data_IF_815670949352
#
_entry.id   IF_815670949352
#
_cell.length_a   1.000
_cell.length_b   1.000
_cell.length_c   1.000
_cell.angle_alpha   90.00
_cell.angle_beta   90.00
_cell.angle_gamma   90.00
#
_symmetry.space_group_name_H-M   'P 1'
#
loop_
_entity.id
_entity.type
_entity.pdbx_description
1 polymer ?
#
# COMPACT_ATOMS: atom_id res chain seq x y z
N UNK A 1 -8.67 0.51 -41.16
CA UNK A 1 -9.41 0.40 -39.68
C UNK A 1 -9.80 -1.45 -39.42
N UNK A 2 -8.96 -1.54 -38.56
CA UNK A 2 -9.07 -3.21 -37.87
C UNK A 2 -10.23 -3.71 -37.45
N UNK A 3 -10.68 -4.74 -39.16
CA UNK A 3 -11.78 -5.26 -39.41
C UNK A 3 -12.74 -6.02 -37.28
N UNK A 4 -11.91 -6.18 -36.99
CA UNK A 4 -12.32 -6.58 -35.45
C UNK A 4 -12.94 -5.51 -34.46
N UNK A 5 -12.12 -4.11 -34.76
CA UNK A 5 -12.63 -3.08 -33.76
C UNK A 5 -13.86 -2.35 -34.49
N UNK A 6 -14.35 -2.46 -35.61
CA UNK A 6 -15.45 -2.19 -36.78
C UNK A 6 -16.66 -3.11 -36.27
N UNK A 7 -16.18 -4.49 -36.30
CA UNK A 7 -16.98 -5.55 -35.73
C UNK A 7 -17.45 -5.42 -34.05
N UNK A 8 -16.61 -4.95 -33.18
CA UNK A 8 -16.87 -4.99 -31.58
C UNK A 8 -18.00 -3.56 -31.52
N UNK A 9 -17.57 -2.60 -32.80
CA UNK A 9 -18.65 -1.64 -32.36
C UNK A 9 -19.95 -1.59 -32.76
N UNK A 10 -19.57 -2.62 -34.00
CA UNK A 10 -20.83 -3.19 -34.77
C UNK A 10 -22.04 -4.24 -34.03
N UNK A 11 -21.78 -4.94 -33.01
CA UNK A 11 -21.82 -5.92 -31.85
C UNK A 11 -22.17 -4.87 -30.76
N UNK A 12 -22.03 -3.40 -30.96
CA UNK A 12 -22.31 -2.83 -29.57
C UNK A 12 -21.72 -2.97 -28.06
N UNK A 13 -20.53 -3.82 -28.64
CA UNK A 13 -19.63 -4.26 -27.34
C UNK A 13 -19.32 -3.33 -26.03
N UNK A 14 -19.61 -3.30 -24.90
CA UNK A 14 -19.72 -2.43 -23.71
C UNK A 14 -17.94 -2.58 -22.69
N UNK A 15 -17.82 -3.86 -23.07
CA UNK A 15 -16.15 -4.21 -22.70
C UNK A 15 -15.45 -4.29 -23.35
N UNK A 16 -14.51 -3.67 -23.14
CA UNK A 16 -13.38 -3.61 -24.17
C UNK A 16 -11.97 -4.15 -23.94
N UNK A 17 -11.00 -4.70 -23.86
CA UNK A 17 -9.39 -4.97 -23.33
C UNK A 17 -8.60 -4.70 -24.52
N UNK A 18 -7.86 -3.97 -24.85
CA UNK A 18 -6.58 -4.04 -25.44
C UNK A 18 -5.16 -4.07 -25.18
N UNK A 19 -4.73 -4.99 -25.21
CA UNK A 19 -3.60 -5.26 -24.62
C UNK A 19 -2.74 -5.38 -25.87
N UNK A 20 -1.22 -4.65 -26.32
CA UNK A 20 0.00 -5.14 -27.16
C UNK A 20 0.66 -6.29 -26.32
N UNK A 21 1.44 -7.17 -27.46
CA UNK A 21 1.91 -8.01 -26.57
C UNK A 21 3.81 -7.35 -26.47
N UNK A 22 4.36 -6.42 -26.47
CA UNK A 22 5.56 -6.15 -26.88
C UNK A 22 5.53 -4.60 -26.06
N UNK A 23 6.57 -4.23 -25.87
CA UNK A 23 6.96 -2.66 -25.51
C UNK A 23 7.35 -1.67 -26.70
N UNK A 24 7.65 -2.69 -27.75
CA UNK A 24 8.43 -2.03 -28.78
C UNK A 24 6.98 -1.79 -29.96
N UNK A 25 5.93 -2.67 -29.72
CA UNK A 25 5.54 -2.53 -30.48
C UNK A 25 3.65 -1.62 -30.27
N UNK A 26 4.18 -0.25 -29.94
CA UNK A 26 2.70 0.07 -28.79
C UNK A 26 1.68 0.62 -29.95
N UNK A 27 0.27 -0.52 -29.46
CA UNK A 27 -0.63 -0.23 -30.55
C UNK A 27 -1.04 1.44 -30.42
N UNK A 28 -0.80 2.43 -31.56
CA UNK A 28 -1.69 3.15 -31.68
C UNK A 28 -3.44 3.23 -31.40
N UNK A 29 -4.01 3.68 -30.64
CA UNK A 29 -5.67 3.58 -30.79
C UNK A 29 -6.39 3.96 -31.75
N UNK A 30 -7.16 3.40 -33.02
CA UNK A 30 -7.85 3.91 -33.63
C UNK A 30 -9.02 4.98 -33.24
N UNK A 31 -9.02 6.29 -34.36
CA UNK A 31 -9.89 7.38 -34.26
C UNK A 31 -11.37 6.84 -33.34
N UNK A 32 -11.87 6.08 -34.01
CA UNK A 32 -13.21 5.14 -34.47
C UNK A 32 -13.62 4.65 -32.46
N UNK A 33 -12.64 4.52 -32.12
CA UNK A 33 -12.63 4.30 -30.29
C UNK A 33 -13.08 5.59 -29.72
N UNK A 34 -12.35 6.50 -29.85
CA UNK A 34 -12.19 7.79 -29.06
C UNK A 34 -13.74 8.17 -28.60
N UNK A 35 -14.36 7.97 -29.61
CA UNK A 35 -16.28 8.26 -29.80
C UNK A 35 -17.14 6.97 -29.77
N UNK A 36 -16.34 5.73 -28.97
CA UNK A 36 -17.09 4.74 -28.97
C UNK A 36 -18.22 5.17 -27.77
N UNK A 37 -19.29 5.46 -27.87
CA UNK A 37 -20.07 5.95 -26.40
C UNK A 37 -20.66 4.88 -25.83
N UNK A 38 -20.51 3.70 -25.93
CA UNK A 38 -21.41 2.50 -25.80
C UNK A 38 -20.12 2.14 -24.72
N UNK A 39 -19.34 1.97 -24.56
CA UNK A 39 -17.97 1.34 -23.69
C UNK A 39 -18.68 1.92 -22.44
N UNK A 40 -18.68 0.93 -21.63
CA UNK A 40 -18.81 0.97 -19.66
C UNK A 40 -17.52 0.77 -19.16
N UNK A 41 -17.06 -0.02 -19.81
CA UNK A 41 -15.41 -0.68 -18.97
C UNK A 41 -14.41 -1.17 -20.40
N UNK A 42 -12.78 -0.33 -20.14
CA UNK A 42 -12.47 -0.14 -20.91
C UNK A 42 -10.47 -0.45 -20.66
N UNK A 43 -9.90 -1.50 -20.76
CA UNK A 43 -8.36 -2.10 -20.26
C UNK A 43 -7.34 -1.61 -21.91
N UNK A 44 -6.47 -1.06 -21.88
CA UNK A 44 -5.81 -0.62 -22.52
C UNK A 44 -4.20 -1.09 -21.79
N UNK A 45 -3.84 -1.67 -22.55
CA UNK A 45 -1.99 -2.03 -22.19
C UNK A 45 -0.95 -2.10 -23.41
N UNK A 46 0.00 -1.21 -23.18
CA UNK A 46 0.94 -1.04 -24.32
C UNK A 46 0.68 -0.27 -25.46
N UNK A 47 -0.42 0.74 -25.23
CA UNK A 47 -0.98 1.32 -26.04
C UNK A 47 -0.86 2.78 -26.70
N UNK A 48 -0.98 3.60 -27.24
CA UNK A 48 -0.72 5.16 -26.78
C UNK A 48 -2.34 5.73 -27.86
N UNK A 49 -2.42 6.97 -27.24
CA UNK A 49 -3.49 7.92 -27.68
C UNK A 49 -2.98 8.72 -27.79
N UNK A 50 -3.54 10.12 -28.99
CA UNK A 50 -3.05 11.17 -29.30
C UNK A 50 -3.84 12.29 -28.30
N UNK A 51 -3.43 12.96 -27.47
CA UNK A 51 -3.36 13.85 -26.90
C UNK A 51 -4.27 15.19 -27.46
N UNK A 52 -4.18 15.12 -28.80
CA UNK A 52 -4.99 16.34 -29.46
C UNK A 52 -5.96 15.82 -29.87
N UNK A 53 -6.86 14.54 -30.11
CA UNK A 53 -7.77 13.35 -30.13
C UNK A 53 -8.56 13.71 -29.45
N UNK A 54 -9.95 14.61 -29.34
CA UNK A 54 -11.05 14.68 -28.05
C UNK A 54 -11.38 13.09 -27.79
N UNK A 55 -10.91 12.83 -26.45
CA UNK A 55 -11.95 11.76 -26.16
C UNK A 55 -13.51 12.02 -25.80
N UNK A 56 -14.23 10.40 -26.58
CA UNK A 56 -15.82 10.95 -25.90
C UNK A 56 -16.54 9.73 -25.17
N UNK A 57 -16.07 9.19 -24.52
CA UNK A 57 -16.61 7.82 -24.06
C UNK A 57 -17.34 7.98 -22.76
N UNK A 58 -18.42 8.96 -23.12
CA UNK A 58 -19.66 9.17 -22.78
C UNK A 58 -20.50 8.20 -21.46
N UNK A 59 -19.90 7.02 -21.72
CA UNK A 59 -21.01 5.79 -21.02
C UNK A 59 -19.98 5.17 -20.34
N UNK A 60 -18.38 5.85 -19.86
CA UNK A 60 -17.51 4.75 -19.54
C UNK A 60 -17.43 4.37 -17.99
N UNK A 61 -17.63 3.89 -17.23
CA UNK A 61 -17.81 3.59 -15.59
C UNK A 61 -16.29 3.37 -15.12
N UNK A 62 -15.16 2.13 -15.62
CA UNK A 62 -14.18 1.63 -15.60
C UNK A 62 -13.38 2.19 -16.69
N UNK A 63 -12.00 2.06 -16.38
CA UNK A 63 -11.12 2.61 -16.93
C UNK A 63 -9.43 1.99 -16.41
N UNK A 64 -8.99 1.03 -17.04
CA UNK A 64 -7.38 0.64 -16.47
C UNK A 64 -6.58 0.80 -17.68
N UNK A 65 -5.61 1.53 -16.93
CA UNK A 65 -4.43 1.58 -18.37
C UNK A 65 -2.97 1.15 -17.84
N UNK A 66 -2.26 0.22 -18.38
CA UNK A 66 -1.14 -0.72 -18.15
C UNK A 66 -0.31 -0.34 -18.90
N UNK A 67 0.88 -0.09 -17.72
CA UNK A 67 2.12 -0.09 -18.82
C UNK A 67 2.11 1.14 -20.00
N UNK A 68 1.38 2.53 -19.67
CA UNK A 68 0.98 3.43 -20.55
C UNK A 68 2.37 4.97 -20.16
N UNK A 69 2.91 5.53 -21.00
CA UNK A 69 3.73 7.15 -20.89
C UNK A 69 2.39 7.77 -21.27
N UNK A 70 2.12 8.35 -20.05
CA UNK A 70 0.96 9.84 -20.33
C UNK A 70 1.30 10.88 -20.03
N UNK A 71 1.05 12.20 -20.33
CA UNK A 71 1.27 13.45 -20.01
C UNK A 71 -0.11 14.06 -19.62
N UNK A 72 0.32 14.88 -19.07
CA UNK A 72 -0.69 15.85 -18.24
C UNK A 72 -1.79 15.99 -18.88
N UNK A 73 -1.86 16.36 -20.35
CA UNK A 73 -2.73 16.32 -21.45
C UNK A 73 -3.74 15.39 -21.64
N UNK A 74 -2.74 14.36 -21.60
CA UNK A 74 -3.64 13.00 -21.66
C UNK A 74 -4.44 12.38 -20.79
N UNK A 75 -4.16 13.21 -19.76
CA UNK A 75 -4.88 12.92 -18.41
C UNK A 75 -6.08 13.69 -17.93
N UNK A 76 -5.65 15.11 -18.72
CA UNK A 76 -7.07 16.50 -18.92
C UNK A 76 -8.10 15.62 -19.46
N UNK A 77 -7.36 15.33 -21.13
CA UNK A 77 -8.43 15.11 -22.09
C UNK A 77 -8.85 13.65 -21.75
N UNK A 78 -8.87 12.58 -21.04
CA UNK A 78 -9.30 11.64 -20.62
C UNK A 78 -10.32 11.90 -19.75
N UNK A 79 -10.24 12.59 -18.52
CA UNK A 79 -11.09 13.15 -17.71
C UNK A 79 -12.13 14.03 -18.09
N UNK A 80 -11.81 14.74 -19.07
CA UNK A 80 -13.16 15.56 -19.72
C UNK A 80 -14.24 14.65 -20.42
N UNK A 81 -13.46 13.64 -21.05
CA UNK A 81 -14.23 13.19 -22.28
C UNK A 81 -14.91 11.50 -21.60
N UNK A 82 -14.50 11.18 -20.31
CA UNK A 82 -15.55 10.21 -19.36
C UNK A 82 -16.32 10.96 -18.39
N UNK A 83 -17.20 11.68 -18.73
CA UNK A 83 -18.20 12.57 -17.55
C UNK A 83 -18.77 11.42 -16.15
N UNK A 84 -19.18 10.09 -16.62
CA UNK A 84 -19.97 9.47 -15.66
C UNK A 84 -18.63 8.29 -15.14
N UNK A 85 -17.42 9.10 -15.36
CA UNK A 85 -16.14 7.61 -14.69
C UNK A 85 -16.22 7.25 -13.27
N UNK A 86 -16.17 6.31 -12.70
CA UNK A 86 -16.49 5.79 -11.56
C UNK A 86 -15.28 5.17 -11.38
N UNK A 87 -14.28 4.55 -11.85
CA UNK A 87 -13.38 3.74 -11.25
C UNK A 87 -12.38 3.93 -12.02
N UNK A 88 -11.12 4.59 -12.02
CA UNK A 88 -9.77 4.52 -12.62
C UNK A 88 -8.29 3.68 -11.68
N UNK A 89 -7.84 2.91 -12.77
CA UNK A 89 -6.89 2.28 -11.98
C UNK A 89 -5.56 2.37 -13.32
N UNK A 90 -4.61 2.95 -12.58
CA UNK A 90 -3.35 3.27 -13.76
C UNK A 90 -1.80 2.40 -12.93
N UNK A 91 -1.61 1.03 -13.89
CA UNK A 91 -0.52 0.33 -13.62
C UNK A 91 0.66 0.56 -14.12
N UNK A 92 1.78 0.27 -13.92
CA UNK A 92 3.41 0.90 -14.54
C UNK A 92 2.89 1.83 -15.21
N UNK A 93 2.81 3.24 -14.83
CA UNK A 93 2.94 4.38 -15.58
C UNK A 93 3.82 5.11 -15.38
N UNK A 94 4.05 6.33 -16.17
CA UNK A 94 5.11 7.40 -16.35
C UNK A 94 4.66 8.58 -17.03
N UNK A 95 5.42 9.76 -16.57
CA UNK A 95 5.06 10.95 -17.43
C UNK A 95 4.17 12.28 -17.03
N UNK A 96 3.69 12.03 -16.02
CA UNK A 96 2.74 12.73 -15.65
C UNK A 96 2.82 13.40 -14.17
N UNK A 97 2.70 14.61 -14.00
CA UNK A 97 2.87 15.52 -12.31
C UNK A 97 1.98 15.98 -11.88
N UNK A 98 0.59 15.67 -12.19
CA UNK A 98 -0.49 15.87 -11.60
C UNK A 98 -1.72 15.46 -12.23
N UNK A 99 -2.41 14.83 -10.99
CA UNK A 99 -3.82 14.21 -11.34
C UNK A 99 -4.98 14.49 -10.63
N UNK A 100 -5.33 16.09 -10.91
CA UNK A 100 -6.83 16.28 -10.78
C UNK A 100 -8.30 16.15 -11.93
N UNK A 101 -8.83 15.03 -10.51
CA UNK A 101 -10.24 14.63 -10.51
C UNK A 101 -11.10 15.56 -9.85
N UNK A 102 -11.55 16.03 -10.71
CA UNK A 102 -12.85 16.81 -10.02
C UNK A 102 -14.32 16.54 -10.45
N UNK A 103 -14.46 15.44 -10.90
CA UNK A 103 -15.62 14.62 -11.33
C UNK A 103 -16.27 13.76 -9.61
N UNK A 104 -17.31 14.18 -9.38
CA UNK A 104 -18.24 13.79 -8.22
C UNK A 104 -18.55 12.20 -8.30
N UNK A 105 -18.15 11.95 -9.69
CA UNK A 105 -18.67 10.52 -9.93
C UNK A 105 -17.29 9.69 -9.65
N UNK A 106 -16.06 9.89 -10.11
CA UNK A 106 -14.91 8.65 -9.95
C UNK A 106 -14.65 8.88 -8.07
N UNK A 107 -15.36 7.60 -7.51
CA UNK A 107 -15.14 6.80 -6.02
C UNK A 107 -13.69 6.18 -6.07
N UNK A 108 -12.80 5.66 -7.09
CA UNK A 108 -11.98 5.04 -6.95
C UNK A 108 -10.66 4.74 -7.77
N UNK A 109 -9.57 4.96 -7.09
CA UNK A 109 -8.72 5.33 -7.98
C UNK A 109 -7.36 4.31 -7.02
N UNK A 110 -7.09 3.90 -7.96
CA UNK A 110 -5.97 2.55 -7.73
C UNK A 110 -4.40 3.50 -8.85
N UNK A 111 -3.32 3.32 -7.79
CA UNK A 111 -2.00 3.13 -8.71
C UNK A 111 -1.21 2.43 -8.24
N UNK A 112 -1.15 1.66 -9.26
CA UNK A 112 -0.48 0.06 -8.97
C UNK A 112 0.93 0.20 -9.91
N UNK A 113 2.58 0.11 -9.27
CA UNK A 113 3.48 0.44 -9.21
C UNK A 113 3.94 1.96 -10.32
N UNK A 114 4.98 2.00 -10.29
CA UNK A 114 5.66 3.37 -11.10
C UNK A 114 6.45 2.74 -12.09
N UNK A 115 6.61 3.31 -12.95
CA UNK A 115 7.64 2.47 -14.66
C UNK A 115 8.55 3.77 -14.87
N UNK A 116 9.40 4.54 -13.79
CA UNK A 116 10.47 5.04 -14.23
C UNK A 116 11.60 5.19 -13.19
N UNK A 117 12.51 5.18 -13.96
CA UNK A 117 13.78 5.03 -13.03
C UNK A 117 14.64 6.57 -12.37
N UNK A 118 14.05 7.08 -13.21
CA UNK A 118 13.93 8.37 -12.98
C UNK A 118 13.69 8.55 -11.13
N UNK A 119 14.72 9.58 -10.38
CA UNK A 119 14.76 10.02 -9.16
C UNK A 119 14.25 11.25 -8.99
N UNK A 120 13.42 11.17 -7.40
CA UNK A 120 12.78 12.73 -7.26
C UNK A 120 11.57 12.91 -7.81
N UNK A 121 10.87 12.04 -8.76
CA UNK A 121 9.89 12.98 -9.28
C UNK A 121 8.78 12.72 -8.51
N UNK A 122 7.72 13.71 -8.57
CA UNK A 122 6.28 13.99 -7.35
C UNK A 122 5.37 13.98 -8.50
N UNK A 123 4.30 13.34 -8.01
CA UNK A 123 2.56 13.20 -8.25
C UNK A 123 1.66 13.69 -7.51
N UNK A 124 1.18 15.08 -7.97
CA UNK A 124 0.23 15.67 -7.54
C UNK A 124 -0.80 15.01 -7.54
N UNK A 125 -1.95 14.82 -6.04
CA UNK A 125 -3.22 13.92 -6.48
C UNK A 125 -4.39 15.23 -5.96
N UNK A 126 -5.29 15.43 -6.49
CA UNK A 126 -6.27 16.63 -6.20
C UNK A 126 -7.73 15.90 -6.55
N UNK A 127 -8.54 15.00 -5.23
CA UNK A 127 -9.27 14.20 -5.90
C UNK A 127 -10.44 14.66 -4.44
N UNK A 128 -11.08 15.78 -4.57
CA UNK A 128 -11.93 15.83 -2.96
C UNK A 128 -13.00 14.74 -2.90
N UNK A 129 -13.52 14.16 -3.69
CA UNK A 129 -14.36 13.60 -3.52
C UNK A 129 -14.47 12.19 -3.73
N UNK A 130 -12.98 11.82 -4.00
CA UNK A 130 -12.72 10.21 -4.12
C UNK A 130 -12.67 9.80 -2.79
N UNK A 131 -13.49 8.22 -2.95
CA UNK A 131 -13.63 7.69 -1.45
C UNK A 131 -12.84 6.89 -1.46
N UNK A 132 -12.17 6.07 -2.58
CA UNK A 132 -11.56 4.39 -2.13
C UNK A 132 -9.80 5.17 -3.05
N UNK A 133 -9.15 4.78 -2.04
CA UNK A 133 -7.47 5.27 -2.64
C UNK A 133 -6.44 3.94 -2.69
N UNK A 134 -6.44 3.22 -3.76
CA UNK A 134 -5.19 2.18 -3.32
C UNK A 134 -3.64 2.77 -4.22
N UNK A 135 -2.95 2.72 -2.98
CA UNK A 135 -1.32 2.83 -3.83
C UNK A 135 -0.29 1.85 -3.08
N UNK A 136 -0.28 0.76 -4.61
CA UNK A 136 0.40 -0.12 -3.89
C UNK A 136 1.68 -0.80 -5.21
N UNK A 137 2.74 -1.66 -4.97
CA UNK A 137 3.70 -2.15 -5.39
C UNK A 137 4.86 -1.29 -5.41
N UNK A 138 5.97 -1.24 -6.47
CA UNK A 138 7.00 -0.44 -6.27
C UNK A 138 7.27 0.74 -6.83
N UNK A 139 6.84 2.06 -6.50
CA UNK A 139 6.65 3.13 -7.09
C UNK A 139 8.39 3.86 -7.56
N UNK A 140 8.98 3.08 -7.29
CA UNK A 140 10.90 3.31 -7.23
C UNK A 140 10.61 4.63 -6.12
N UNK A 141 10.81 5.91 -7.28
CA UNK A 141 11.09 7.33 -6.52
C UNK A 141 10.32 7.77 -6.33
N UNK A 142 8.89 7.62 -6.54
CA UNK A 142 7.96 8.57 -7.04
C UNK A 142 7.65 8.91 -5.51
N UNK A 143 7.20 10.49 -5.43
CA UNK A 143 6.62 10.73 -4.20
C UNK A 143 5.16 11.34 -4.68
N UNK A 144 4.01 9.98 -4.45
CA UNK A 144 3.15 10.91 -4.59
C UNK A 144 2.08 11.57 -3.38
N UNK A 145 2.03 13.30 -4.14
CA UNK A 145 1.72 13.86 -2.42
C UNK A 145 -0.28 14.03 -2.56
N UNK A 146 -0.36 13.84 -2.10
CA UNK A 146 -2.25 13.90 -1.40
C UNK A 146 -2.50 15.34 -1.58
N UNK A 147 -2.78 15.89 -2.44
CA UNK A 147 -3.16 17.55 -2.00
C UNK A 147 -4.56 18.00 -1.46
N UNK A 148 -5.38 16.93 -1.92
CA UNK A 148 -7.07 17.18 -1.68
C UNK A 148 -7.36 15.65 -1.59
N UNK A 149 -7.93 15.24 -0.83
CA UNK A 149 -8.23 13.94 -0.55
C UNK A 149 -9.23 13.78 0.11
N UNK A 150 -10.15 15.11 0.56
CA UNK A 150 -10.98 15.24 2.05
C UNK A 150 -12.25 14.15 1.71
N UNK A 151 -12.68 13.39 0.95
CA UNK A 151 -14.20 12.35 0.71
C UNK A 151 -13.37 11.32 1.05
N UNK A 152 -12.51 10.78 1.55
CA UNK A 152 -11.13 9.27 1.83
C UNK A 152 -12.18 8.89 2.84
N UNK A 153 -12.35 7.38 2.29
CA UNK A 153 -13.25 6.76 3.42
C UNK A 153 -12.86 5.27 3.65
N UNK A 154 -11.70 4.70 2.61
CA UNK A 154 -10.43 3.88 2.52
C UNK A 154 -9.10 4.10 1.61
N UNK A 155 -8.14 3.78 2.62
CA UNK A 155 -7.32 4.22 2.10
C UNK A 155 -6.52 2.49 2.08
N UNK A 156 -5.70 2.77 0.65
CA UNK A 156 -4.60 1.11 1.04
C UNK A 156 -3.50 1.63 0.45
N UNK A 157 -2.84 1.65 1.79
CA UNK A 157 -1.00 2.60 0.99
C UNK A 157 0.25 0.72 1.01
N UNK A 158 0.14 0.48 0.44
CA UNK A 158 1.03 -0.86 0.06
C UNK A 158 1.96 -0.80 -0.45
N UNK A 159 2.33 0.38 -0.95
CA UNK A 159 3.95 0.36 -1.75
C UNK A 159 5.05 0.28 -0.71
N UNK A 160 6.26 0.27 -2.16
CA UNK A 160 7.11 -0.16 -1.66
C UNK A 160 8.09 1.16 -2.47
N UNK A 161 8.91 1.90 -1.90
CA UNK A 161 10.03 2.87 -2.56
C UNK A 161 11.69 2.23 -2.30
N UNK A 162 12.04 1.82 -3.26
CA UNK A 162 13.60 1.79 -3.66
C UNK A 162 14.60 2.91 -3.73
N UNK A 163 15.94 2.31 -2.46
CA UNK A 163 16.51 3.20 -2.00
C UNK A 163 17.03 3.79 -3.67
N UNK A 164 17.86 5.28 -3.29
CA UNK A 164 18.60 5.85 -4.58
C UNK A 164 19.99 5.04 -5.08
N UNK A 165 20.27 4.05 -3.42
CA UNK A 165 21.76 3.73 -4.09
C UNK A 165 21.07 1.91 -4.35
N UNK A 166 20.10 1.73 -4.47
CA UNK A 166 19.59 0.18 -4.82
C UNK A 166 19.40 0.25 -6.33
N UNK A 167 18.20 1.76 -7.26
CA UNK A 167 18.48 2.42 -8.23
C UNK A 167 20.03 2.39 -8.91
N UNK A 168 20.70 2.99 -8.04
CA UNK A 168 21.77 3.22 -8.89
C UNK A 168 22.86 1.89 -9.13
N UNK A 169 22.30 0.94 -8.31
CA UNK A 169 23.12 0.03 -8.18
C UNK A 169 22.87 -0.96 -9.42
N UNK A 170 21.25 -0.89 -9.48
CA UNK A 170 20.44 -1.03 -11.29
C UNK A 170 20.64 -0.80 -12.43
N UNK A 171 21.16 0.65 -12.16
CA UNK A 171 21.36 1.28 -13.18
C UNK A 171 23.03 1.06 -14.00
N UNK A 172 23.96 0.96 -12.98
CA UNK A 172 25.57 0.85 -13.17
C UNK A 172 25.41 1.82 -13.05
N UNK A 173 25.40 3.32 -12.32
CA UNK A 173 25.98 4.49 -12.23
C UNK A 173 26.84 4.57 -10.96
N UNK A 174 27.58 5.14 -10.85
CA UNK A 174 28.65 5.75 -10.04
C UNK A 174 27.78 6.36 -8.52
N UNK A 175 28.07 5.28 -7.85
CA UNK A 175 28.02 5.76 -6.04
C UNK A 175 28.47 6.60 -5.92
N UNK A 176 28.22 8.10 -5.15
CA UNK A 176 28.77 8.88 -4.69
C UNK A 176 28.10 8.75 -3.12
N UNK A 177 28.93 8.13 -2.36
CA UNK A 177 28.79 8.36 -0.92
C UNK A 177 27.66 9.65 0.00
N UNK A 178 28.62 10.15 -0.53
CA UNK A 178 28.82 12.02 0.04
C UNK A 178 27.11 12.32 -0.89
N UNK A 179 27.00 12.32 -2.32
CA UNK A 179 26.13 12.79 -2.19
C UNK A 179 24.86 12.44 -2.11
N UNK A 180 25.10 10.88 -2.51
CA UNK A 180 23.72 9.96 -2.76
C UNK A 180 23.47 9.01 -1.31
N UNK A 181 23.31 10.07 -0.27
CA UNK A 181 22.63 9.74 1.22
C UNK A 181 21.68 9.70 1.31
N UNK A 182 21.33 8.20 1.06
CA UNK A 182 19.70 7.90 1.55
C UNK A 182 19.40 8.24 2.92
N UNK A 183 20.01 8.87 3.67
CA UNK A 183 19.60 9.84 4.03
C UNK A 183 18.39 11.02 3.83
N UNK A 184 19.00 11.94 3.00
CA UNK A 184 18.41 12.96 2.47
C UNK A 184 17.48 12.90 1.60
N UNK A 185 17.32 10.97 1.06
CA UNK A 185 16.19 10.58 0.26
C UNK A 185 15.11 10.98 1.03
N UNK A 186 15.43 9.99 2.25
CA UNK A 186 14.65 9.34 2.95
C UNK A 186 13.63 10.27 3.80
N UNK A 187 14.44 11.69 3.89
CA UNK A 187 13.84 12.45 4.98
C UNK A 187 12.93 13.23 3.98
N UNK A 188 12.61 13.30 2.55
CA UNK A 188 11.50 13.37 2.10
C UNK A 188 10.28 12.31 2.32
N UNK A 189 10.57 11.47 1.59
CA UNK A 189 9.69 10.23 2.56
C UNK A 189 8.96 10.00 3.93
N UNK A 190 9.53 10.77 4.92
CA UNK A 190 9.08 11.30 6.07
C UNK A 190 8.15 12.17 5.97
N UNK A 191 8.45 13.12 5.56
CA UNK A 191 7.45 14.06 4.96
C UNK A 191 6.27 13.68 4.60
N UNK A 192 6.69 13.27 3.15
CA UNK A 192 5.53 12.41 2.69
C UNK A 192 4.33 11.09 3.15
N UNK A 193 4.79 10.73 4.62
CA UNK A 193 4.40 9.69 5.42
C UNK A 193 3.99 10.54 6.46
N UNK A 194 4.27 11.51 6.79
CA UNK A 194 3.35 12.31 8.23
C UNK A 194 2.21 12.94 7.15
N UNK A 195 2.33 13.65 5.87
CA UNK A 195 1.22 14.04 5.22
C UNK A 195 0.46 13.26 4.54
N UNK A 196 0.70 12.06 4.88
CA UNK A 196 -0.44 11.06 4.37
C UNK A 196 -1.49 11.11 5.91
N UNK A 197 -0.73 10.96 6.65
CA UNK A 197 -1.11 10.88 8.31
C UNK A 197 -2.24 11.97 8.45
N UNK A 198 -2.08 13.23 8.35
CA UNK A 198 -2.91 13.77 8.38
C UNK A 198 -4.02 13.93 7.01
N UNK A 199 -3.98 13.31 6.00
CA UNK A 199 -4.35 13.43 4.72
C UNK A 199 -5.83 12.26 4.93
N UNK A 200 -5.14 11.24 5.98
CA UNK A 200 -6.15 9.65 6.14
C UNK A 200 -6.99 10.07 7.67
N UNK A 201 -6.44 11.07 7.95
CA UNK A 201 -7.10 11.04 9.54
C UNK A 201 -9.06 11.25 10.14
N UNK A 202 -9.07 11.16 8.88
CA UNK A 202 -10.50 10.80 8.99
C UNK A 202 -11.29 9.88 8.04
N UNK A 203 -10.19 8.88 7.35
CA UNK A 203 -10.45 7.55 6.58
C UNK A 203 -10.94 6.76 7.57
N UNK A 204 -12.26 5.85 7.34
CA UNK A 204 -12.84 4.68 8.06
C UNK A 204 -11.95 3.41 8.03
N UNK A 205 -11.28 3.29 7.03
CA UNK A 205 -10.35 2.32 6.95
C UNK A 205 -8.53 2.63 5.84
N UNK A 206 -7.91 1.48 7.05
CA UNK A 206 -6.72 2.06 6.51
C UNK A 206 -6.04 0.94 6.83
N UNK A 207 -4.82 0.57 5.16
CA UNK A 207 -4.34 -0.26 5.35
C UNK A 207 -2.84 -0.21 4.86
N UNK A 208 -1.56 -0.55 5.64
CA UNK A 208 -0.69 0.34 5.21
C UNK A 208 0.56 -1.66 5.33
N UNK A 209 1.44 -1.16 4.53
CA UNK A 209 2.37 -1.84 4.31
C UNK A 209 3.90 -1.54 5.26
N UNK A 210 4.76 -2.65 5.97
CA UNK A 210 5.86 -2.54 5.93
C UNK A 210 6.57 -1.40 6.08
N UNK A 211 7.19 -0.88 4.68
CA UNK A 211 7.68 0.27 4.05
C UNK A 211 7.10 1.68 5.04
N UNK A 212 6.27 2.05 4.73
CA UNK A 212 5.04 3.18 5.52
C UNK A 212 5.05 2.81 7.22
N UNK A 213 5.12 2.00 7.86
CA UNK A 213 5.53 1.38 9.17
C UNK A 213 6.73 1.82 9.64
N UNK A 214 7.63 1.27 8.81
CA UNK A 214 9.31 1.96 9.07
C UNK A 214 9.26 3.27 9.29
N UNK A 215 8.95 3.58 8.31
CA UNK A 215 9.06 5.32 7.81
C UNK A 215 8.46 6.14 8.88
N UNK A 216 7.28 5.37 9.37
CA UNK A 216 6.37 5.95 10.74
C UNK A 216 7.45 5.89 12.04
N UNK A 217 7.96 4.60 12.18
CA UNK A 217 8.62 4.17 13.28
C UNK A 217 10.29 5.15 13.52
N UNK A 218 10.95 5.78 12.79
CA UNK A 218 11.64 6.41 12.76
C UNK A 218 11.01 8.05 12.85
N UNK A 219 10.11 8.19 12.17
CA UNK A 219 9.49 9.57 12.44
C UNK A 219 9.29 10.01 14.11
N UNK A 220 8.63 8.76 14.50
CA UNK A 220 8.27 9.12 16.27
C UNK A 220 9.69 8.71 16.52
N UNK A 221 10.75 8.18 16.16
CA UNK A 221 11.89 8.10 17.05
C UNK A 221 12.92 9.35 16.99
N UNK A 222 12.38 10.62 16.12
CA UNK A 222 12.62 11.81 15.72
C UNK A 222 11.54 12.52 17.03
N UNK A 223 10.92 12.39 17.47
CA UNK A 223 10.31 13.00 18.35
C UNK A 223 9.11 13.59 17.47
N UNK A 224 8.44 12.89 16.35
CA UNK A 224 7.70 13.50 15.53
C UNK A 224 6.33 13.04 16.37
N UNK A 225 5.22 13.68 16.54
CA UNK A 225 4.07 13.33 16.66
C UNK A 225 3.37 13.06 15.83
N UNK A 226 2.50 12.26 15.83
CA UNK A 226 1.60 11.46 14.81
C UNK A 226 -0.20 11.92 14.76
N UNK A 227 -0.27 12.14 14.28
CA UNK A 227 -2.00 13.19 13.85
C UNK A 227 -2.98 11.87 14.47
N UNK A 228 -3.84 11.82 15.35
CA UNK A 228 -4.72 11.12 15.92
C UNK A 228 -5.65 10.52 14.46
N UNK A 229 -6.05 9.09 13.80
CA UNK A 229 -6.36 8.39 12.98
C UNK A 229 -7.87 8.26 13.88
N UNK A 230 -9.19 8.29 12.51
CA UNK A 230 -10.19 8.09 13.26
C UNK A 230 -10.58 6.72 12.59
N UNK A 231 -9.97 6.07 12.30
CA UNK A 231 -10.21 4.99 11.78
C UNK A 231 -11.21 3.69 12.20
N UNK A 232 -11.79 3.01 12.29
CA UNK A 232 -12.67 2.08 12.44
C UNK A 232 -11.84 0.78 12.27
N UNK A 233 -11.21 0.41 10.65
CA UNK A 233 -10.64 -0.88 10.59
C UNK A 233 -9.03 -0.78 10.04
N UNK A 234 -8.40 -0.83 10.83
CA UNK A 234 -6.83 -1.11 10.65
C UNK A 234 -6.24 -2.58 10.20
N UNK A 235 -5.72 -2.24 8.94
CA UNK A 235 -5.11 -3.10 8.65
C UNK A 235 -3.29 -2.98 8.36
N UNK A 236 -2.84 -4.00 9.04
CA UNK A 236 -0.91 -3.90 8.56
C UNK A 236 -0.64 -5.43 8.47
N UNK A 237 0.16 -5.19 7.15
CA UNK A 237 1.02 -5.82 6.32
C UNK A 237 2.45 -5.81 6.46
N UNK A 238 2.58 -6.60 7.93
CA UNK A 238 4.41 -6.60 8.15
C UNK A 238 5.10 -8.07 7.81
N UNK A 239 6.47 -7.21 7.26
CA UNK A 239 7.75 -8.33 7.34
C UNK A 239 7.81 -8.00 8.65
N UNK A 240 9.36 -9.40 8.38
CA UNK A 240 9.75 -9.89 9.12
C UNK A 240 11.03 -8.95 9.36
N UNK A 241 10.93 -7.77 9.94
CA UNK A 241 11.55 -6.76 10.44
C UNK A 241 11.37 -6.39 12.06
N UNK A 242 12.06 -5.87 12.61
CA UNK A 242 11.94 -5.67 14.37
C UNK A 242 11.12 -4.05 13.95
N UNK A 243 11.96 -3.26 13.54
CA UNK A 243 10.92 -2.10 13.27
C UNK A 243 9.85 -1.92 12.59
N UNK A 244 8.77 -2.90 12.28
CA UNK A 244 8.37 -2.85 11.71
C UNK A 244 6.47 -3.45 12.80
N UNK A 245 7.00 -4.07 14.25
CA UNK A 245 6.58 -4.19 15.06
C UNK A 245 6.39 -2.61 16.38
N UNK A 246 7.15 -2.34 15.85
CA UNK A 246 7.92 -0.75 16.54
C UNK A 246 6.43 0.08 16.21
N UNK A 247 6.29 0.43 14.72
CA UNK A 247 6.13 1.34 14.26
C UNK A 247 4.13 1.08 14.15
N UNK A 248 4.05 -0.62 13.92
CA UNK A 248 2.66 -0.47 14.05
C UNK A 248 2.02 -0.54 15.86
N UNK A 249 3.00 -0.83 16.87
CA UNK A 249 2.67 -0.11 18.23
C UNK A 249 2.47 1.79 18.11
N UNK A 250 3.00 2.13 17.38
CA UNK A 250 2.98 4.02 17.17
C UNK A 250 1.47 3.98 16.39
N UNK A 251 1.16 3.48 15.42
CA UNK A 251 0.19 3.41 14.80
C UNK A 251 -0.74 3.59 15.97
N UNK A 252 -1.15 1.98 16.16
CA UNK A 252 -2.37 1.41 17.19
C UNK A 252 -2.38 2.98 18.30
N UNK A 253 -1.38 3.34 18.58
CA UNK A 253 -1.54 4.81 19.99
C UNK A 253 -2.26 5.69 19.03
N UNK A 254 -2.04 5.84 17.90
CA UNK A 254 -2.41 7.29 16.99
C UNK A 254 -3.71 6.64 16.44
N UNK A 255 -4.07 5.50 16.82
CA UNK A 255 -5.37 5.06 16.50
C UNK A 255 -6.87 4.59 17.36
N UNK A 256 -6.80 5.51 18.79
CA UNK A 256 -7.99 5.23 19.75
C UNK A 256 -9.38 4.57 18.88
N UNK A 257 -9.77 5.03 18.38
CA UNK A 257 -10.95 4.07 17.07
C UNK A 257 -11.22 2.98 16.77
N UNK A 258 -10.11 2.52 16.65
CA UNK A 258 -9.97 1.47 15.84
C UNK A 258 -11.09 0.34 16.91
N UNK A 259 -11.79 -0.54 15.60
CA UNK A 259 -12.64 -1.38 16.23
C UNK A 259 -12.18 -2.97 15.56
N UNK A 260 -11.36 -2.68 14.77
CA UNK A 260 -11.03 -4.24 13.95
C UNK A 260 -9.78 -3.80 13.36
N UNK A 261 -8.72 -5.31 13.73
CA UNK A 261 -7.16 -4.69 13.88
C UNK A 261 -6.89 -5.90 12.99
N UNK A 262 -6.18 -6.22 11.86
CA UNK A 262 -6.11 -6.94 11.58
C UNK A 262 -4.07 -7.01 10.71
N UNK A 263 -3.36 -7.87 11.58
CA UNK A 263 -1.93 -7.93 11.38
C UNK A 263 -1.70 -9.20 10.41
N UNK A 264 -1.33 -8.93 8.99
CA UNK A 264 -0.92 -9.93 8.19
C UNK A 264 0.52 -10.12 7.95
N UNK A 265 1.15 -11.35 8.43
CA UNK A 265 2.36 -11.31 8.14
C UNK A 265 3.06 -12.08 7.41
N UNK A 266 4.31 -11.44 6.74
CA UNK A 266 4.50 -11.85 5.06
C UNK A 266 5.89 -12.49 5.01
N UNK A 267 6.31 -13.19 4.66
CA UNK A 267 7.82 -13.83 4.42
C UNK A 267 8.23 -12.87 3.30
N UNK A 268 9.13 -11.63 3.08
CA UNK A 268 10.12 -11.65 2.25
C UNK A 268 10.79 -12.47 0.92
N UNK A 269 10.69 -12.39 -0.14
CA UNK A 269 11.84 -13.17 -0.88
C UNK A 269 13.24 -12.67 -0.10
N UNK A 270 14.30 -13.06 0.03
CA UNK A 270 15.56 -13.13 0.03
C UNK A 270 16.20 -11.85 -0.53
N UNK A 271 16.06 -11.72 -1.50
CA UNK A 271 16.09 -10.67 -2.74
C UNK A 271 15.77 -9.42 -2.65
N UNK A 272 15.39 -8.96 -1.78
CA UNK A 272 14.48 -7.48 -1.83
C UNK A 272 15.51 -7.21 -0.63
N UNK A 273 16.55 -6.89 -1.23
CA UNK A 273 17.64 -6.07 -0.43
C UNK A 273 16.91 -4.44 -0.30
N UNK A 274 16.45 -3.80 0.40
CA UNK A 274 16.46 -2.38 0.61
C UNK A 274 17.05 -1.60 1.34
N UNK A 275 17.89 -0.86 1.00
CA UNK A 275 18.30 -0.14 1.74
C UNK A 275 18.10 0.03 3.10
N UNK A 276 19.01 -0.49 4.25
CA UNK A 276 18.99 -0.91 5.36
C UNK A 276 19.99 0.10 6.48
N UNK A 277 20.58 1.24 5.46
CA UNK A 277 21.79 2.09 6.16
C UNK A 277 21.21 3.15 6.83
N UNK A 278 20.25 3.77 6.23
CA UNK A 278 19.10 4.79 7.05
C UNK A 278 18.55 3.84 8.32
N UNK A 279 17.98 3.00 8.16
CA UNK A 279 16.99 2.35 9.49
C UNK A 279 18.26 1.43 10.59
N UNK A 280 19.20 1.28 10.19
CA UNK A 280 19.72 0.58 11.20
C UNK A 280 21.02 1.84 12.24
N UNK A 281 21.43 3.00 11.49
CA UNK A 281 21.80 4.03 12.06
C UNK A 281 21.12 4.61 13.38
N UNK A 282 20.18 4.63 13.03
CA UNK A 282 19.14 5.21 13.96
C UNK A 282 18.97 4.73 15.25
N UNK A 283 19.02 3.38 14.92
CA UNK A 283 18.40 2.20 15.90
C UNK A 283 19.80 2.00 16.61
N UNK A 284 21.07 2.15 16.49
CA UNK A 284 22.03 1.61 17.00
C UNK A 284 22.41 2.19 18.13
N UNK A 285 21.89 4.15 18.11
CA UNK A 285 22.28 4.81 18.89
C UNK A 285 20.96 5.11 20.42
N UNK A 286 20.38 4.07 19.78
CA UNK A 286 19.02 4.09 21.04
C UNK A 286 19.00 2.55 21.67
N UNK A 287 19.04 3.16 22.86
CA UNK A 287 18.58 1.16 23.76
C UNK A 287 16.92 1.15 23.44
N UNK A 288 16.71 0.62 22.88
CA UNK A 288 15.20 0.77 22.39
C UNK A 288 14.46 -0.10 23.00
N UNK A 289 13.62 0.09 24.17
CA UNK A 289 13.23 -0.90 24.66
C UNK A 289 11.37 -0.65 24.35
N UNK A 290 10.82 -1.83 23.88
CA UNK A 290 9.76 -1.12 23.20
C UNK A 290 8.79 -1.09 24.54
N UNK A 291 8.94 -1.33 25.58
CA UNK A 291 8.48 -0.98 26.47
C UNK A 291 8.05 0.38 27.27
N UNK A 292 9.12 1.32 26.50
CA UNK A 292 8.83 2.64 26.41
C UNK A 292 8.50 3.31 25.55
N UNK A 293 7.90 2.67 24.76
CA UNK A 293 7.11 3.27 23.72
C UNK A 293 5.51 2.69 24.05
N UNK A 294 5.10 1.46 24.39
CA UNK A 294 4.28 0.94 24.09
C UNK A 294 3.71 1.48 26.03
N UNK A 295 4.06 2.42 26.27
CA UNK A 295 3.70 2.92 27.88
C UNK A 295 1.68 3.75 27.44
N UNK A 296 1.09 2.42 27.93
CA UNK A 296 -0.20 2.87 28.05
C UNK A 296 -0.64 3.71 26.91
N UNK A 297 -1.16 3.17 25.94
CA UNK A 297 -2.40 3.55 24.92
C UNK A 297 -3.73 2.54 25.24
N UNK A 298 -4.59 2.96 25.14
CA UNK A 298 -6.02 2.21 25.77
C UNK A 298 -6.73 2.53 24.54
N UNK A 299 -7.37 1.17 23.84
CA UNK A 299 -7.75 0.69 22.91
C UNK A 299 -9.52 0.31 23.33
N UNK A 300 -10.64 1.94 23.60
CA UNK A 300 -11.38 1.52 24.09
C UNK A 300 -12.44 0.65 23.27
N UNK A 301 -12.43 0.89 21.87
CA UNK A 301 -13.35 0.61 20.79
C UNK A 301 -12.78 -0.81 20.07
N UNK A 302 -11.62 -1.47 20.87
CA UNK A 302 -11.41 -2.57 20.01
C UNK A 302 -11.78 -3.82 20.32
N UNK A 303 -12.67 -4.09 19.38
CA UNK A 303 -13.72 -5.52 19.61
C UNK A 303 -12.84 -6.85 18.95
N UNK A 304 -12.20 -6.43 17.89
CA UNK A 304 -11.70 -8.30 16.78
C UNK A 304 -10.20 -7.48 16.53
N UNK A 305 -9.41 -8.30 17.25
CA UNK A 305 -7.75 -8.62 16.80
C UNK A 305 -7.98 -9.85 15.37
N UNK A 306 -7.14 -9.68 14.45
CA UNK A 306 -6.52 -10.99 13.71
C UNK A 306 -5.56 -10.93 13.67
N UNK A 307 -4.45 -12.26 13.63
CA UNK A 307 -3.12 -12.18 13.24
C UNK A 307 -3.22 -13.17 12.37
N UNK A 308 -2.49 -13.17 11.23
CA UNK A 308 -2.44 -14.12 10.48
C UNK A 308 -1.31 -14.42 9.45
N UNK A 309 -0.94 -15.25 9.23
CA UNK A 309 0.45 -15.31 8.17
C UNK A 309 0.31 -16.05 6.80
N UNK A 310 0.47 -14.79 5.89
CA UNK A 310 -0.22 -15.19 4.66
C UNK A 310 1.05 -15.77 3.41
N UNK A 311 2.46 -15.61 4.29
CA UNK A 311 3.35 -16.26 3.20
C UNK A 311 3.32 -17.52 2.34
N UNK A 312 3.67 -17.37 1.33
CA UNK A 312 3.89 -19.07 0.45
C UNK A 312 5.08 -19.46 0.61
N UNK A 313 6.02 -19.01 1.56
CA UNK A 313 7.49 -19.24 1.20
C UNK A 313 7.42 -19.85 3.33
N UNK A 314 7.80 -21.34 3.16
CA UNK A 314 7.94 -21.70 4.38
C UNK A 314 9.37 -21.05 5.31
N UNK A 315 8.57 -20.69 6.79
CA UNK A 315 8.86 -20.00 7.57
C UNK A 315 9.97 -20.75 8.75
N UNK A 316 10.26 -22.08 8.47
CA UNK A 316 10.95 -23.12 9.13
C UNK A 316 12.33 -22.35 9.40
N UNK A 317 13.54 -21.57 9.29
CA UNK A 317 14.55 -21.14 9.20
C UNK A 317 15.04 -19.97 8.79
N UNK A 318 14.01 -19.24 8.59
CA UNK A 318 13.73 -17.56 8.86
C UNK A 318 13.29 -16.54 9.85
N UNK A 319 12.60 -17.06 11.09
CA UNK A 319 12.34 -15.80 11.72
C UNK A 319 12.94 -15.83 12.97
N UNK A 320 13.89 -14.78 12.85
CA UNK A 320 14.71 -14.13 14.11
C UNK A 320 13.98 -14.47 15.32
N UNK A 321 14.09 -14.74 16.38
CA UNK A 321 13.81 -14.79 17.98
C UNK A 321 13.05 -13.15 18.03
N UNK A 322 14.11 -12.25 18.28
CA UNK A 322 13.45 -10.89 18.83
C UNK A 322 12.08 -10.31 17.81
N UNK A 323 11.78 -10.67 16.27
CA UNK A 323 10.63 -10.54 15.98
C UNK A 323 9.91 -11.00 15.98
N UNK A 324 9.59 -12.55 17.05
CA UNK A 324 8.28 -13.08 17.27
C UNK A 324 8.47 -12.90 19.17
N UNK A 325 9.47 -12.37 19.94
CA UNK A 325 8.96 -11.84 21.08
C UNK A 325 8.75 -10.19 20.84
N UNK A 326 8.93 -9.60 20.16
CA UNK A 326 8.40 -8.08 20.02
C UNK A 326 6.56 -8.72 19.48
N UNK A 327 6.34 -9.47 18.47
CA UNK A 327 5.38 -9.70 18.25
C UNK A 327 3.77 -9.78 19.28
N UNK A 328 4.90 -10.76 20.45
CA UNK A 328 3.88 -11.51 21.42
C UNK A 328 4.28 -10.17 22.56
N UNK A 329 5.09 -9.44 22.55
CA UNK A 329 4.19 -8.29 23.37
C UNK A 329 3.88 -7.18 22.78
N UNK A 330 3.77 -6.88 21.39
CA UNK A 330 2.58 -6.11 20.99
C UNK A 330 1.21 -6.93 21.08
N UNK A 331 1.07 -8.32 21.01
CA UNK A 331 -0.34 -9.31 21.34
C UNK A 331 -0.72 -9.31 22.71
N UNK A 332 0.31 -9.26 23.69
CA UNK A 332 -0.24 -9.15 25.11
C UNK A 332 -0.67 -7.53 25.42
N UNK A 333 0.17 -6.69 24.89
CA UNK A 333 -0.51 -5.60 25.13
C UNK A 333 -1.73 -4.92 24.33
N UNK A 334 -1.96 -5.70 23.47
CA UNK A 334 -3.30 -5.26 22.61
C UNK A 334 -4.51 -5.95 23.62
N UNK A 335 -4.11 -7.34 24.51
CA UNK A 335 -4.96 -8.02 25.38
C UNK A 335 -5.47 -6.97 26.99
N UNK A 336 -4.22 -6.48 27.22
CA UNK A 336 -4.23 -5.55 28.41
C UNK A 336 -4.97 -4.14 28.29
N UNK A 337 -5.14 -3.69 27.17
CA UNK A 337 -5.59 -2.41 26.57
C UNK A 337 -6.74 -2.24 26.02
N UNK A 338 -7.15 -3.52 25.62
CA UNK A 338 -8.37 -3.20 24.86
C UNK A 338 -9.95 -3.74 25.61
N UNK A 339 -10.65 -2.46 26.12
CA UNK A 339 -11.37 -2.20 27.05
C UNK A 339 -12.79 -3.43 26.70
N UNK A 340 -13.19 -3.45 25.34
CA UNK A 340 -14.72 -4.29 24.84
C UNK A 340 -13.77 -5.81 23.91
N UNK A 341 -12.77 -5.83 24.29
CA UNK A 341 -12.33 -6.94 23.10
C UNK A 341 -12.96 -8.48 23.04
N UNK A 342 -13.82 -9.01 21.87
CA UNK A 342 -14.44 -10.04 21.74
C UNK A 342 -13.89 -10.87 21.52
N UNK A 343 -13.28 -10.55 19.87
CA UNK A 343 -12.26 -11.97 19.38
C UNK A 343 -11.10 -11.46 18.99
N UNK A 344 -10.23 -12.17 19.67
CA UNK A 344 -8.27 -12.65 19.31
C UNK A 344 -8.46 -14.00 18.32
N UNK A 345 -8.14 -13.82 17.19
CA UNK A 345 -8.16 -15.00 15.88
C UNK A 345 -6.63 -15.17 15.43
N UNK A 346 -6.12 -15.84 15.69
CA UNK A 346 -4.57 -16.45 15.01
C UNK A 346 -4.88 -17.29 13.77
N UNK A 347 -4.61 -17.03 13.14
CA UNK A 347 -4.70 -18.04 11.69
C UNK A 347 -3.49 -18.39 11.21
N UNK A 348 -2.84 -19.59 11.09
CA UNK A 348 -1.74 -20.61 10.65
C UNK A 348 -2.07 -21.00 9.41
N UNK A 349 -2.48 -20.93 8.70
CA UNK A 349 -3.09 -21.48 7.38
C UNK A 349 -1.93 -22.26 7.03
N UNK A 350 -1.69 -23.63 7.17
CA UNK A 350 -0.92 -24.52 6.35
C UNK A 350 -0.54 -24.00 4.61
N UNK A 351 0.40 -23.83 3.71
CA UNK A 351 0.64 -23.28 2.65
C UNK A 351 1.18 -24.10 2.49
N UNK A 352 1.07 -24.73 0.50
CA UNK A 352 2.21 -25.31 0.02
C UNK A 352 3.36 -24.04 -0.14
N UNK A 353 4.44 -24.65 0.18
CA UNK A 353 5.63 -23.58 0.25
C UNK A 353 6.18 -23.17 -0.76
N UNK A 354 6.62 -22.49 -1.86
CA UNK A 354 6.97 -22.60 -3.20
C UNK A 354 8.51 -22.81 -3.16
N UNK A 355 9.33 -22.28 -1.92
CA UNK A 355 11.00 -23.27 -1.62
C UNK A 355 11.18 -24.69 -1.22
N UNK A 356 10.38 -25.49 -0.25
CA UNK A 356 10.63 -26.03 0.02
C UNK A 356 9.43 -27.46 -0.65
N UNK A 357 8.91 -26.91 -1.61
CA UNK A 357 7.20 -27.43 -1.71
C UNK A 357 6.25 -28.51 -0.78
N UNK A 358 6.56 -28.72 0.11
CA UNK A 358 5.80 -29.21 1.43
C UNK A 358 4.99 -28.05 1.85
N UNK A 359 3.80 -28.53 3.06
CA UNK A 359 2.83 -27.69 3.65
C UNK A 359 3.26 -27.45 4.74
N UNK A 360 4.14 -26.32 4.77
CA UNK A 360 4.38 -25.89 5.94
C UNK A 360 3.18 -24.86 6.76
N UNK A 361 3.48 -25.56 8.01
CA UNK A 361 2.82 -24.61 9.36
C UNK A 361 3.54 -23.58 9.62
N UNK A 362 3.27 -22.47 10.47
CA UNK A 362 4.08 -21.08 11.30
C UNK A 362 4.67 -21.60 12.27
N UNK A 363 5.31 -22.23 12.42
CA UNK A 363 5.77 -22.88 14.07
C UNK A 363 5.69 -22.17 15.25
N UNK A 364 5.87 -20.59 14.72
CA UNK A 364 5.52 -19.83 16.02
C UNK A 364 4.44 -18.77 16.46
N UNK A 365 3.42 -19.47 15.56
CA UNK A 365 1.81 -18.79 16.02
C UNK A 365 1.50 -19.58 16.97
N UNK A 366 1.63 -20.84 16.94
CA UNK A 366 0.96 -21.82 18.05
C UNK A 366 2.04 -21.58 19.43
N UNK A 367 3.16 -21.73 19.74
CA UNK A 367 3.68 -21.38 21.43
C UNK A 367 2.84 -19.92 21.32
N UNK A 368 3.17 -18.83 20.06
CA UNK A 368 2.23 -17.52 20.67
C UNK A 368 0.74 -17.62 21.09
N UNK A 369 -0.16 -18.39 20.54
CA UNK A 369 -1.68 -18.07 20.97
C UNK A 369 -0.81 -19.37 22.55
N UNK A 370 -0.54 -20.55 22.46
CA UNK A 370 -0.57 -20.76 24.05
C UNK A 370 0.01 -20.09 25.30
N UNK A 371 1.18 -19.11 24.85
CA UNK A 371 1.10 -18.08 25.97
C UNK A 371 0.12 -16.85 26.18
N UNK A 372 -0.35 -16.34 24.93
CA UNK A 372 -1.29 -15.47 25.03
C UNK A 372 -2.48 -15.81 25.86
N UNK A 373 -2.74 -17.70 25.62
CA UNK A 373 -3.86 -18.07 26.38
C UNK A 373 -3.76 -18.01 28.14
N UNK A 374 -2.56 -17.84 28.64
CA UNK A 374 -2.29 -17.36 29.85
C UNK A 374 -2.07 -15.97 30.41
N UNK A 375 -1.98 -15.03 29.43
CA UNK A 375 -1.58 -13.46 29.67
C UNK A 375 -2.69 -13.37 30.45
N UNK A 376 -2.80 -12.10 31.13
CA UNK A 376 -3.22 -10.98 31.87
C UNK A 376 -4.68 -10.45 30.42
N UNK A 377 -5.73 -10.35 30.46
CA UNK A 377 -6.66 -9.52 29.82
C UNK A 377 -7.87 -8.46 30.36
N UNK A 378 -7.76 -7.40 30.06
CA UNK A 378 -8.81 -6.31 30.11
C UNK A 378 -10.11 -6.76 30.33
N UNK A 379 -10.66 -7.48 29.37
CA UNK A 379 -11.72 -8.08 28.82
C UNK A 379 -11.65 -9.26 29.11
N UNK A 380 -12.88 -9.48 29.82
CA UNK A 380 -13.37 -10.96 30.84
C UNK A 380 -13.97 -11.60 29.79
N UNK A 381 -14.57 -11.00 28.54
CA UNK A 381 -15.61 -11.84 27.82
C UNK A 381 -14.65 -12.22 26.75
N UNK A 382 -13.57 -11.74 26.40
CA UNK A 382 -12.63 -12.05 25.11
C UNK A 382 -12.74 -13.64 24.66
N UNK A 383 -12.51 -14.09 23.67
CA UNK A 383 -12.58 -14.72 23.10
C UNK A 383 -11.06 -15.08 22.44
N UNK A 384 -10.06 -16.31 22.49
CA UNK A 384 -9.15 -16.63 21.50
C UNK A 384 -8.98 -17.67 21.04
N UNK A 385 -9.19 -17.78 19.48
CA UNK A 385 -9.39 -18.54 18.88
C UNK A 385 -7.83 -18.62 18.11
N UNK A 386 -7.48 -20.08 17.77
CA UNK A 386 -6.62 -20.39 17.01
C UNK A 386 -7.10 -21.53 16.44
N UNK A 387 -6.45 -21.25 14.70
CA UNK A 387 -6.84 -21.87 13.59
C UNK A 387 -5.80 -22.45 12.09
N UNK A 388 -5.55 -23.51 12.32
CA UNK A 388 -4.64 -23.97 11.75
C UNK A 388 -5.00 -24.37 10.04
#
# INVERSE_FOLDING_TARGET
>A
MDRWLSFAIEKKVENLKIQSVSIEEVYALPECLYTCSLLITLVLGFCSFDANVAVAWKSLKSIKLKWMVLSNDHIVNLLSGCPVLETMELSRFKGFSRLEIRSSKLKRLNLIAYNDDELDRSLEIVAPYLQHLEICESLYGLKCKLVDVSSLVNAKLTFEITCIKDIQYLLDEEIDDDEDSCRGYLQGFMILVWDYLQKLSSASKITVRTWFIEVLCMLQFKGVGIPELKCKYLTLKLNKKELSVFGAAGLLRASPHVECLNIDIRAMHPDATFCCFGLQDLVKGNNINLQRWISIFVLPNLKNVKIAVSSRICLINHLNWSYAKNLFELSELLLKNALVLEKFVIISKRRRCEKCSMNCAYKYLFPLAEKLLGSPRLSTNSVIIFRE
#
